data_IF_118962527017
#
_entry.id   IF_118962527017
#
_cell.length_a   1.000
_cell.length_b   1.000
_cell.length_c   1.000
_cell.angle_alpha   90.00
_cell.angle_beta   90.00
_cell.angle_gamma   90.00
#
_symmetry.space_group_name_H-M   'P 1'
#
loop_
_entity.id
_entity.type
_entity.pdbx_description
1 polymer ?
#
# COMPACT_ATOMS: atom_id res chain seq x y z
N UNK A 1 -30.47 -2.30 10.35
CA UNK A 1 -29.73 -1.37 9.56
C UNK A 1 -29.99 -1.61 8.14
N UNK A 2 -29.96 -0.32 7.18
CA UNK A 2 -30.15 -0.88 6.05
C UNK A 2 -29.02 -1.00 5.35
N UNK A 3 -29.00 -2.15 4.51
CA UNK A 3 -27.75 -2.79 3.46
C UNK A 3 -27.33 -1.83 2.65
N UNK A 4 -25.65 -1.12 3.28
CA UNK A 4 -25.54 -0.07 2.18
C UNK A 4 -25.19 -0.96 1.04
N UNK A 5 -25.24 0.13 -0.13
CA UNK A 5 -25.09 -0.60 -1.70
C UNK A 5 -23.92 -0.79 -1.69
N UNK A 6 -23.00 -1.96 -2.00
CA UNK A 6 -21.63 -2.01 -2.92
C UNK A 6 -21.72 -1.07 -4.06
N UNK A 7 -20.41 -0.41 -4.22
CA UNK A 7 -20.09 0.37 -5.34
C UNK A 7 -19.05 -0.08 -6.11
N UNK A 8 -18.08 -0.97 -5.57
CA UNK A 8 -17.53 -1.68 -6.01
C UNK A 8 -16.39 -2.76 -5.11
N UNK A 9 -16.71 -3.97 -5.84
CA UNK A 9 -15.61 -5.29 -5.36
C UNK A 9 -14.41 -5.69 -5.84
N UNK A 10 -13.43 -5.35 -4.99
CA UNK A 10 -11.89 -5.48 -5.27
C UNK A 10 -11.36 -6.97 -4.85
N UNK A 11 -10.13 -7.19 -4.50
CA UNK A 11 -9.02 -8.15 -4.28
C UNK A 11 -9.10 -8.30 -2.70
N UNK A 12 -8.63 -7.16 -1.85
CA UNK A 12 -8.49 -7.15 -0.71
C UNK A 12 -9.21 -6.12 -0.06
N UNK A 13 -10.20 -5.21 -0.75
CA UNK A 13 -10.87 -4.49 -0.43
C UNK A 13 -12.07 -4.55 -0.97
N UNK A 14 -13.66 -4.03 -0.57
CA UNK A 14 -14.96 -3.56 -0.92
C UNK A 14 -15.08 -2.20 -0.45
N UNK A 15 -15.90 -1.32 -1.67
CA UNK A 15 -16.36 0.19 -1.45
C UNK A 15 -17.78 -0.19 -1.49
N UNK A 16 -18.33 0.34 -0.25
CA UNK A 16 -20.01 0.83 -0.10
C UNK A 16 -19.94 2.72 -0.37
N UNK A 17 -21.11 2.96 -0.41
CA UNK A 17 -21.72 4.22 -0.25
C UNK A 17 -21.64 4.74 0.96
N UNK A 18 -20.69 5.95 1.09
CA UNK A 18 -20.74 7.05 2.08
C UNK A 18 -21.99 7.16 2.86
N UNK A 19 -22.10 7.61 4.08
CA UNK A 19 -22.81 8.76 4.74
C UNK A 19 -23.40 9.75 4.18
N UNK A 20 -22.57 10.56 3.04
CA UNK A 20 -22.50 11.54 2.79
C UNK A 20 -22.40 11.38 1.35
N UNK A 21 -23.07 12.52 0.41
CA UNK A 21 -22.77 12.35 -1.26
C UNK A 21 -20.80 12.73 -1.54
N UNK A 22 -20.82 12.11 -1.98
CA UNK A 22 -18.97 12.13 -2.43
C UNK A 22 -18.03 11.54 -1.52
N UNK A 23 -18.74 10.65 -0.62
CA UNK A 23 -17.86 10.04 0.23
C UNK A 23 -18.38 8.23 0.25
N UNK A 24 -17.41 7.65 0.55
CA UNK A 24 -17.27 6.38 0.58
C UNK A 24 -16.59 5.38 1.69
N UNK A 25 -17.46 4.07 2.15
CA UNK A 25 -16.68 2.91 2.88
C UNK A 25 -16.09 2.36 2.21
N UNK A 26 -14.62 2.34 2.90
CA UNK A 26 -13.48 1.11 2.67
C UNK A 26 -13.45 0.02 3.45
N UNK A 27 -13.83 -0.76 2.76
CA UNK A 27 -14.12 -2.69 3.78
C UNK A 27 -12.62 -2.73 3.43
N UNK A 28 -11.70 -3.19 4.79
CA UNK A 28 -10.79 -4.19 4.36
C UNK A 28 -10.42 -5.78 4.71
N UNK A 29 -10.75 -6.80 3.58
CA UNK A 29 -11.21 -8.10 3.57
C UNK A 29 -9.71 -8.89 4.27
N UNK A 30 -10.02 -10.08 5.13
CA UNK A 30 -8.64 -10.87 4.71
C UNK A 30 -8.48 -11.62 3.95
N UNK A 31 -9.01 -11.83 2.15
CA UNK A 31 -8.36 -12.06 1.41
C UNK A 31 -7.13 -11.66 0.58
N UNK A 32 -6.47 -12.52 0.23
CA UNK A 32 -5.02 -12.48 -0.14
C UNK A 32 -4.76 -13.07 -1.34
N UNK A 33 -4.61 -12.24 -2.39
CA UNK A 33 -4.20 -12.85 -3.98
C UNK A 33 -2.76 -12.49 -4.09
N UNK A 34 -2.29 -13.27 -4.73
CA UNK A 34 -1.03 -13.05 -5.34
C UNK A 34 -1.04 -13.73 -7.24
N UNK A 35 0.09 -13.05 -8.00
CA UNK A 35 0.56 -13.80 -9.36
C UNK A 35 -0.84 -13.65 -9.96
N UNK A 36 -1.50 -12.42 -10.06
CA UNK A 36 -2.51 -11.92 -11.07
C UNK A 36 -3.93 -12.91 -10.74
N UNK A 37 -4.21 -13.71 -9.25
CA UNK A 37 -5.53 -14.01 -8.52
C UNK A 37 -4.68 -15.71 -8.95
N UNK A 38 -3.98 -16.01 -9.85
CA UNK A 38 -3.24 -17.41 -9.65
C UNK A 38 -3.44 -17.75 -8.16
N UNK A 39 -2.88 -17.08 -7.24
CA UNK A 39 -2.64 -17.82 -5.85
C UNK A 39 -4.02 -17.05 -4.96
N UNK A 40 -4.66 -17.76 -4.40
CA UNK A 40 -5.66 -17.09 -3.51
C UNK A 40 -5.68 -17.60 -2.16
N UNK A 41 -5.96 -17.08 -1.34
CA UNK A 41 -6.05 -17.84 0.65
C UNK A 41 -6.73 -16.36 1.22
N UNK A 42 -7.38 -17.05 2.50
CA UNK A 42 -7.77 -16.05 3.90
C UNK A 42 -6.56 -15.84 4.46
N UNK A 43 -6.34 -14.71 5.33
CA UNK A 43 -5.12 -14.46 5.79
C UNK A 43 -6.11 -13.82 6.77
N UNK A 44 -6.90 -14.51 8.27
CA UNK A 44 -7.13 -14.42 9.50
C UNK A 44 -6.42 -12.87 10.16
N UNK A 45 -7.45 -12.09 10.06
CA UNK A 45 -7.26 -10.72 11.08
C UNK A 45 -6.00 -9.38 10.09
N UNK A 46 -6.11 -10.16 8.62
CA UNK A 46 -5.17 -8.95 7.99
C UNK A 46 -5.64 -7.87 7.76
N UNK A 47 -7.04 -7.78 6.93
CA UNK A 47 -8.14 -6.29 6.99
C UNK A 47 -7.90 -5.42 8.08
N UNK A 48 -8.15 -6.02 9.48
CA UNK A 48 -8.04 -5.19 10.81
C UNK A 48 -6.35 -4.60 10.71
N UNK A 49 -5.85 -5.30 10.32
CA UNK A 49 -4.04 -4.81 10.90
C UNK A 49 -4.06 -3.49 9.42
N UNK A 50 -4.22 -4.28 8.31
CA UNK A 50 -4.20 -3.39 7.19
C UNK A 50 -5.17 -1.72 7.12
N UNK A 51 -6.29 -2.08 8.07
CA UNK A 51 -6.98 -0.66 8.20
C UNK A 51 -6.24 0.05 8.88
N UNK A 52 -5.73 -0.73 10.41
CA UNK A 52 -5.13 0.30 11.80
C UNK A 52 -3.49 1.03 10.72
N UNK A 53 -2.69 0.11 9.79
CA UNK A 53 -1.19 0.93 9.43
C UNK A 53 -1.76 1.69 8.33
N UNK A 54 -2.63 1.30 7.71
CA UNK A 54 -3.16 2.78 6.70
C UNK A 54 -3.47 3.96 7.14
N UNK A 55 -4.52 3.69 8.06
CA UNK A 55 -5.14 4.84 8.84
C UNK A 55 -3.49 5.33 9.47
N UNK A 56 -2.50 4.77 10.52
CA UNK A 56 -1.61 5.48 10.52
C UNK A 56 -0.80 6.43 9.71
N UNK A 57 -0.33 5.78 8.53
CA UNK A 57 0.46 6.51 7.56
C UNK A 57 -0.40 7.70 7.11
N UNK A 58 -1.83 7.34 6.37
CA UNK A 58 -2.67 8.12 6.14
C UNK A 58 -2.85 9.60 6.73
N UNK A 59 -3.05 9.71 8.00
CA UNK A 59 -2.86 10.75 9.44
C UNK A 59 -1.28 11.42 9.09
N UNK A 60 -0.25 10.72 9.26
CA UNK A 60 0.81 11.16 9.50
C UNK A 60 1.39 11.72 7.78
N UNK A 61 0.96 11.06 6.96
CA UNK A 61 1.24 11.83 5.31
C UNK A 61 0.69 13.24 5.24
N UNK A 62 -1.06 13.35 5.70
CA UNK A 62 -1.67 14.15 5.89
C UNK A 62 -0.86 15.83 6.61
N UNK A 63 -0.46 15.17 7.95
CA UNK A 63 0.54 16.24 8.54
C UNK A 63 1.50 17.02 8.03
N UNK A 64 2.30 16.36 7.12
CA UNK A 64 3.26 16.75 6.13
C UNK A 64 2.67 17.32 4.65
N UNK A 65 1.54 17.44 4.90
CA UNK A 65 0.49 18.27 3.59
C UNK A 65 0.67 17.10 2.59
N UNK A 66 0.85 16.00 2.48
CA UNK A 66 0.33 15.20 0.90
C UNK A 66 -1.19 15.14 0.95
N UNK A 67 -1.86 15.34 0.29
CA UNK A 67 -3.34 14.99 -0.01
C UNK A 67 -3.73 13.82 0.13
N UNK A 68 -4.45 13.45 0.62
CA UNK A 68 -5.14 12.00 0.90
C UNK A 68 -6.42 12.05 0.49
N UNK A 69 -7.08 10.44 0.52
CA UNK A 69 -8.51 10.44 0.34
C UNK A 69 -9.22 10.52 1.86
N UNK A 70 -8.06 9.90 2.63
CA UNK A 70 -8.34 8.97 3.92
C UNK A 70 -8.89 10.34 4.58
N UNK A 71 -10.31 10.23 5.59
CA UNK A 71 -10.68 11.15 6.01
C UNK A 71 -11.33 10.52 8.12
N UNK A 72 -11.46 9.39 7.99
CA UNK A 72 -11.31 8.51 9.74
C UNK A 72 -11.71 7.44 9.40
N UNK A 73 -11.53 6.35 10.26
CA UNK A 73 -11.14 5.19 10.89
C UNK A 73 -12.56 5.12 11.26
N UNK A 74 -13.82 4.09 10.93
CA UNK A 74 -15.48 3.65 11.17
C UNK A 74 -15.01 2.88 12.36
N UNK A 75 -14.29 1.47 12.15
CA UNK A 75 -14.10 0.79 12.84
C UNK A 75 -13.35 -0.30 12.72
N UNK A 76 -12.97 -1.49 13.20
CA UNK A 76 -12.16 -2.19 13.17
C UNK A 76 -11.39 -2.73 11.45
N UNK A 77 -12.23 -2.25 10.72
CA UNK A 77 -12.67 -3.21 9.13
C UNK A 77 -12.36 -2.31 8.15
N UNK A 78 -13.04 -0.49 8.49
CA UNK A 78 -13.58 0.25 7.64
C UNK A 78 -13.11 1.62 7.89
N UNK A 79 -12.97 2.33 7.08
CA UNK A 79 -12.61 3.71 7.01
C UNK A 79 -13.44 4.36 5.81
N UNK A 80 -14.08 6.09 6.40
CA UNK A 80 -14.64 6.55 5.42
C UNK A 80 -13.16 7.51 4.80
N UNK A 81 -13.85 7.64 3.37
CA UNK A 81 -12.87 8.12 2.33
C UNK A 81 -13.45 9.23 1.44
N UNK A 82 -12.85 9.88 0.94
CA UNK A 82 -13.59 10.75 0.29
C UNK A 82 -13.67 10.11 -1.38
N UNK A 83 -15.01 9.70 -2.23
CA UNK A 83 -14.86 9.13 -3.36
C UNK A 83 -14.29 10.08 -4.32
N UNK A 84 -13.31 9.30 -4.82
CA UNK A 84 -12.06 10.08 -5.88
C UNK A 84 -12.05 9.14 -7.64
N UNK A 85 -12.43 9.61 -8.47
CA UNK A 85 -11.81 9.14 -9.76
C UNK A 85 -10.58 8.81 -9.61
N UNK A 86 -10.44 7.64 -9.79
CA UNK A 86 -9.25 6.64 -9.90
C UNK A 86 -8.41 6.97 -11.23
N UNK A 87 -7.15 7.48 -10.76
CA UNK A 87 -5.89 7.71 -12.27
C UNK A 87 -5.87 5.54 -12.50
N UNK A 88 -6.20 5.41 -13.98
CA UNK A 88 -5.82 3.94 -13.82
C UNK A 88 -4.58 3.91 -13.67
N UNK A 89 -3.43 4.28 -13.44
CA UNK A 89 -2.13 4.00 -13.47
C UNK A 89 -1.59 3.49 -11.48
N UNK A 90 -1.13 2.52 -11.50
CA UNK A 90 -0.20 2.30 -10.24
C UNK A 90 1.18 3.17 -9.96
N UNK A 91 1.28 3.58 -9.38
CA UNK A 91 2.89 4.05 -9.00
C UNK A 91 3.62 3.55 -8.32
N UNK A 92 4.75 2.71 -8.72
CA UNK A 92 5.52 2.06 -7.56
C UNK A 92 6.90 2.61 -7.31
N UNK A 93 6.86 2.98 -6.36
CA UNK A 93 8.59 3.72 -5.68
C UNK A 93 9.67 2.76 -5.13
N UNK A 94 10.73 2.84 -5.67
CA UNK A 94 11.55 1.29 -5.47
C UNK A 94 12.72 2.08 -4.76
N UNK A 95 13.20 1.48 -3.72
CA UNK A 95 14.36 1.86 -2.85
C UNK A 95 15.69 1.02 -3.11
N UNK A 96 15.06 -0.38 -2.85
CA UNK A 96 15.99 -1.89 -2.80
C UNK A 96 15.60 -2.77 -4.24
N UNK A 97 16.57 -3.13 -5.19
CA UNK A 97 15.97 -4.48 -5.93
C UNK A 97 15.51 -5.08 -5.36
N UNK A 98 13.94 -5.36 -5.81
CA UNK A 98 13.11 -6.61 -5.45
C UNK A 98 12.06 -6.78 -6.51
N UNK A 99 12.01 -8.04 -6.52
CA UNK A 99 10.16 -8.38 -7.32
C UNK A 99 10.64 -8.38 -9.13
N UNK A 100 9.64 -7.41 -9.72
CA UNK A 100 10.06 -7.12 -11.00
C UNK A 100 11.08 -6.89 -11.41
N UNK A 101 12.00 -5.30 -10.83
CA UNK A 101 12.56 -5.38 -11.20
C UNK A 101 14.15 -5.93 -11.22
N UNK A 102 14.32 -6.55 -10.35
CA UNK A 102 15.33 -7.62 -10.25
C UNK A 102 15.44 -8.87 -11.25
N UNK A 103 14.27 -9.03 -11.57
CA UNK A 103 13.89 -10.19 -12.83
C UNK A 103 13.99 -9.44 -14.31
N UNK A 104 13.72 -8.14 -14.57
CA UNK A 104 13.74 -7.57 -15.16
C UNK A 104 14.84 -7.06 -15.85
N UNK A 105 15.38 -6.24 -14.97
CA UNK A 105 17.05 -5.93 -15.04
C UNK A 105 18.17 -6.66 -14.72
N UNK A 106 17.58 -7.86 -14.50
CA UNK A 106 18.82 -9.04 -13.74
C UNK A 106 19.96 -8.18 -12.38
N UNK A 107 19.43 -7.53 -11.60
CA UNK A 107 19.63 -7.35 -10.70
C UNK A 107 19.51 -7.52 -9.30
N UNK A 108 20.57 -8.47 -8.31
CA UNK A 108 20.44 -9.22 -7.13
C UNK A 108 19.61 -8.22 -6.30
N UNK A 109 18.56 -9.68 -5.84
CA UNK A 109 17.44 -9.07 -4.61
C UNK A 109 18.41 -8.92 -3.77
N UNK A 110 17.77 -7.43 -2.79
CA UNK A 110 18.31 -6.73 -1.60
C UNK A 110 19.46 -5.97 -2.32
N UNK A 111 19.91 -5.37 -3.09
CA UNK A 111 20.74 -4.66 -4.40
C UNK A 111 20.28 -2.92 -3.48
N UNK A 112 20.86 -2.56 -2.77
CA UNK A 112 20.44 -0.73 -3.07
C UNK A 112 20.16 -0.27 -3.88
N UNK A 113 19.33 0.64 -4.43
CA UNK A 113 19.49 0.94 -6.12
C UNK A 113 20.01 2.62 -5.50
N UNK A 114 20.39 3.46 -6.30
CA UNK A 114 21.84 4.28 -6.37
C UNK A 114 20.75 5.53 -5.82
N UNK A 115 19.48 5.65 -6.06
CA UNK A 115 18.21 6.39 -6.19
C UNK A 115 17.16 5.87 -5.91
N UNK A 116 16.23 6.53 -5.29
CA UNK A 116 14.83 5.99 -5.84
C UNK A 116 14.16 6.11 -6.77
N UNK A 117 13.65 4.57 -7.70
CA UNK A 117 12.99 4.89 -9.02
C UNK A 117 11.72 5.09 -8.61
N UNK A 118 10.84 5.63 -9.64
CA UNK A 118 9.75 5.44 -9.99
C UNK A 118 9.42 5.19 -11.24
N UNK A 119 7.89 4.12 -10.94
CA UNK A 119 7.52 3.33 -12.02
C UNK A 119 6.07 3.52 -12.23
N UNK A 120 5.95 3.41 -13.39
CA UNK A 120 4.29 3.59 -13.56
C UNK A 120 3.36 1.84 -13.94
N UNK A 121 2.53 1.84 -13.92
CA UNK A 121 1.99 0.28 -14.38
C UNK A 121 0.41 0.77 -14.84
N UNK A 122 0.23 0.45 -16.09
CA UNK A 122 -1.54 0.62 -16.14
C UNK A 122 -2.26 -0.60 -15.62
N UNK A 123 -3.09 -0.06 -14.62
CA UNK A 123 -4.22 -0.74 -14.00
C UNK A 123 -5.07 -1.62 -14.54
N UNK A 124 -4.92 -2.56 -14.92
CA UNK A 124 -5.26 -3.65 -16.13
C UNK A 124 -5.28 -4.96 -15.67
N UNK A 125 -5.77 -5.81 -14.39
CA UNK A 125 -5.53 -6.99 -14.08
C UNK A 125 -5.70 -8.08 -15.36
N UNK A 126 -6.19 -7.41 -16.43
CA UNK A 126 -6.36 -8.63 -17.41
C UNK A 126 -4.89 -8.67 -18.10
N UNK A 127 -4.10 -7.93 -18.58
CA UNK A 127 -3.08 -7.57 -18.96
C UNK A 127 -2.04 -7.84 -17.77
N UNK A 128 -2.18 -8.39 -16.42
CA UNK A 128 -0.84 -8.16 -15.78
C UNK A 128 -0.19 -6.93 -15.02
N UNK A 129 -1.44 -5.80 -15.02
CA UNK A 129 -0.38 -4.60 -14.84
C UNK A 129 0.84 -4.34 -15.80
N UNK A 130 0.61 -3.81 -16.77
CA UNK A 130 2.11 -3.95 -17.76
C UNK A 130 2.64 -2.52 -17.28
N UNK A 131 3.83 -2.42 -17.40
CA UNK A 131 4.78 -1.09 -16.94
C UNK A 131 4.63 -0.37 -17.98
N UNK A 132 4.59 1.18 -18.09
CA UNK A 132 4.18 2.09 -19.05
C UNK A 132 5.09 3.42 -18.52
N UNK A 133 5.04 3.94 -20.06
CA UNK A 133 6.11 5.11 -20.38
C UNK A 133 4.92 6.50 -19.80
N UNK A 134 5.65 7.78 -19.55
CA UNK A 134 4.75 8.85 -19.53
C UNK A 134 4.21 8.72 -20.71
N UNK A 135 4.86 8.60 -21.90
CA UNK A 135 4.04 8.66 -23.50
C UNK A 135 3.10 8.25 -23.71
N UNK A 136 3.29 6.69 -23.18
CA UNK A 136 1.68 5.78 -22.86
C UNK A 136 0.71 6.41 -22.48
N UNK A 137 0.91 6.91 -21.10
CA UNK A 137 0.10 7.63 -20.23
C UNK A 137 -0.79 8.60 -20.72
N UNK A 138 0.10 9.83 -21.23
CA UNK A 138 -0.56 10.48 -22.23
C UNK A 138 -1.23 10.47 -23.44
N UNK A 139 -0.65 9.72 -24.24
CA UNK A 139 -1.00 9.21 -25.58
C UNK A 139 -2.71 9.00 -26.03
N UNK A 140 -2.83 8.06 -24.65
CA UNK A 140 -3.61 6.68 -24.26
C UNK A 140 -4.70 8.28 -23.63
N UNK A 141 -4.17 9.46 -23.29
CA UNK A 141 -5.51 9.88 -22.17
C UNK A 141 -5.40 9.54 -20.78
N UNK A 142 -4.95 8.49 -19.91
CA UNK A 142 -5.02 8.05 -18.91
C UNK A 142 -4.48 9.32 -17.75
N UNK A 143 -3.44 9.95 -18.32
CA UNK A 143 -3.38 11.07 -17.35
C UNK A 143 -2.58 12.28 -18.01
N UNK A 144 -3.01 13.47 -17.56
CA UNK A 144 -2.44 14.96 -18.19
C UNK A 144 -0.77 14.38 -17.76
N UNK A 145 0.39 15.48 -18.37
CA UNK A 145 1.02 15.54 -18.31
C UNK A 145 1.46 16.33 -17.09
N UNK A 146 0.50 17.12 -16.24
CA UNK A 146 0.81 18.12 -15.15
C UNK A 146 0.49 16.75 -13.79
N UNK A 147 -0.80 16.21 -14.22
CA UNK A 147 -1.39 15.22 -13.53
C UNK A 147 0.23 14.17 -12.86
N UNK A 148 0.80 13.84 -14.00
CA UNK A 148 1.84 12.60 -14.26
C UNK A 148 3.34 13.31 -13.14
N UNK A 149 3.57 14.29 -13.11
CA UNK A 149 4.46 15.67 -12.26
C UNK A 149 3.53 15.72 -10.73
N UNK A 150 2.34 15.82 -10.80
CA UNK A 150 2.07 15.86 -9.02
C UNK A 150 2.04 14.22 -8.75
N UNK A 151 1.60 13.16 -9.43
CA UNK A 151 1.89 11.78 -8.90
C UNK A 151 3.05 11.57 -8.71
N UNK A 152 4.25 12.15 -9.67
CA UNK A 152 5.75 12.03 -9.25
C UNK A 152 6.03 12.41 -7.90
N UNK A 153 6.11 14.00 -7.73
CA UNK A 153 6.12 14.88 -6.59
C UNK A 153 5.71 14.44 -5.44
N UNK A 154 4.84 13.66 -5.45
CA UNK A 154 3.89 12.95 -4.35
C UNK A 154 4.27 11.87 -3.90
N UNK A 155 4.53 11.00 -4.75
CA UNK A 155 5.21 9.33 -4.58
C UNK A 155 6.51 9.75 -4.26
N UNK A 156 7.96 10.65 -4.38
CA UNK A 156 8.91 11.36 -4.09
C UNK A 156 9.28 11.45 -2.49
N UNK A 157 7.70 12.28 -2.27
CA UNK A 157 7.87 13.10 -1.06
C UNK A 157 7.54 12.40 -0.12
N UNK A 158 6.08 11.37 -0.19
CA UNK A 158 5.10 9.97 0.39
C UNK A 158 6.73 8.87 1.07
N UNK A 159 8.00 8.89 -0.80
CA UNK A 159 9.20 8.02 -0.18
C UNK A 159 9.71 8.46 1.10
N UNK A 160 10.51 9.74 0.88
CA UNK A 160 11.08 10.09 1.85
C UNK A 160 10.91 10.02 2.53
N UNK A 161 9.74 10.03 3.22
CA UNK A 161 8.79 10.05 4.39
C UNK A 161 8.51 8.99 4.97
N UNK A 162 8.02 7.78 4.38
CA UNK A 162 8.04 6.52 4.62
C UNK A 162 9.28 5.60 4.80
N UNK A 163 10.28 5.98 4.34
CA UNK A 163 11.86 5.63 4.43
C UNK A 163 12.23 6.04 5.97
N UNK A 164 11.73 7.12 6.65
CA UNK A 164 12.64 7.62 7.98
C UNK A 164 11.60 7.26 8.86
N UNK A 165 10.12 6.93 8.14
CA UNK A 165 9.01 6.24 9.39
C UNK A 165 9.80 4.89 9.73
N UNK A 166 9.70 3.98 8.51
CA UNK A 166 9.93 2.86 8.90
C UNK A 166 11.59 2.19 9.27
N UNK A 167 12.29 3.33 9.21
CA UNK A 167 14.06 3.38 9.35
C UNK A 167 14.03 3.19 11.08
N UNK A 168 12.98 4.46 11.47
CA UNK A 168 13.17 4.34 12.70
C UNK A 168 12.64 3.69 13.93
N UNK A 169 11.99 2.50 13.10
CA UNK A 169 11.68 1.43 14.27
C UNK A 169 12.23 0.06 13.53
N UNK A 170 13.08 0.15 12.88
CA UNK A 170 14.04 -1.10 12.60
C UNK A 170 13.62 -1.52 11.27
N UNK A 171 12.68 -0.87 10.36
CA UNK A 171 12.42 -1.44 9.46
C UNK A 171 12.60 -1.68 8.14
N UNK A 172 13.17 -1.63 6.76
CA UNK A 172 13.39 -1.19 5.49
C UNK A 172 12.51 -1.29 4.34
N UNK A 173 12.15 -0.29 4.09
CA UNK A 173 11.42 -0.07 3.30
C UNK A 173 12.19 -0.35 1.68
N UNK A 174 11.28 -1.34 1.39
CA UNK A 174 11.93 -1.96 0.09
C UNK A 174 11.83 -1.34 -1.30
N UNK A 175 10.36 -0.74 -1.15
CA UNK A 175 9.54 -0.58 -2.45
C UNK A 175 7.92 -0.61 -1.73
N UNK A 176 6.89 0.40 -2.34
CA UNK A 176 5.67 0.45 -2.25
C UNK A 176 5.05 0.47 -3.70
N UNK A 177 3.95 0.36 -3.54
CA UNK A 177 2.83 0.54 -4.72
C UNK A 177 1.71 1.48 -4.20
N UNK A 178 1.61 3.34 -4.86
CA UNK A 178 0.69 3.57 -4.75
C UNK A 178 -0.52 4.24 -5.68
N UNK A 179 -1.62 4.00 -5.39
CA UNK A 179 -2.71 4.63 -6.68
C UNK A 179 -3.33 6.16 -6.00
N UNK A 180 -3.46 6.77 -7.00
CA UNK A 180 -3.95 8.59 -7.04
C UNK A 180 -5.11 8.32 -7.48
N UNK A 181 -6.05 9.63 -6.86
CA UNK A 181 -7.65 9.84 -7.69
C UNK A 181 -7.41 11.62 -7.66
N UNK A 182 -8.23 11.45 -8.79
CA UNK A 182 -9.14 13.27 -9.08
C UNK A 182 -10.00 12.86 -7.88
N UNK A 183 -9.82 14.41 -7.16
CA UNK A 183 -10.90 14.82 -6.26
C UNK A 183 -11.25 16.46 -6.85
N UNK A 184 -12.31 16.17 -6.85
CA UNK A 184 -12.79 17.27 -7.19
C UNK A 184 -13.35 18.30 -6.21
N UNK A 185 -12.72 19.66 -6.33
CA UNK A 185 -13.66 20.36 -5.22
C UNK A 185 -14.39 21.63 -5.59
N UNK A 186 -15.43 21.80 -6.23
CA UNK A 186 -15.60 22.53 -6.94
C UNK A 186 -15.43 22.67 -8.71
N UNK A 187 -14.74 24.03 -8.86
CA UNK A 187 -14.49 23.99 -10.29
C UNK A 187 -12.94 23.24 -10.70
N UNK A 188 -11.96 22.88 -9.35
CA UNK A 188 -10.73 22.53 -9.43
C UNK A 188 -10.69 21.13 -9.15
N UNK A 189 -9.66 20.62 -10.13
CA UNK A 189 -9.23 18.93 -9.76
C UNK A 189 -7.99 18.88 -8.79
N UNK A 190 -7.79 17.92 -7.87
CA UNK A 190 -6.83 17.78 -7.38
C UNK A 190 -6.22 16.22 -6.87
N UNK A 191 -5.30 16.02 -7.55
CA UNK A 191 -4.39 14.77 -7.52
C UNK A 191 -4.34 14.69 -5.86
N UNK A 192 -4.97 13.37 -5.33
CA UNK A 192 -4.76 12.97 -4.02
C UNK A 192 -4.33 11.32 -3.48
N UNK A 193 -3.66 10.88 -3.17
CA UNK A 193 -3.32 9.94 -2.49
C UNK A 193 -4.62 8.90 -2.05
N UNK A 194 -4.76 7.79 -3.13
CA UNK A 194 -6.18 7.06 -2.66
C UNK A 194 -5.30 5.14 -2.44
N UNK A 195 -6.30 4.59 -2.49
CA UNK A 195 -6.17 3.03 -2.10
C UNK A 195 -6.14 3.25 -0.60
N UNK A 196 -4.48 2.16 -0.39
CA UNK A 196 -4.29 1.85 1.23
C UNK A 196 -2.51 2.40 0.98
N UNK A 197 -1.96 2.53 2.25
CA UNK A 197 -0.56 1.92 2.36
C UNK A 197 -0.56 1.20 3.78
N UNK A 198 -0.07 -0.15 3.11
CA UNK A 198 0.04 -1.41 4.36
C UNK A 198 0.97 -2.66 4.02
N UNK A 199 1.26 -3.41 4.28
CA UNK A 199 2.14 -4.25 4.05
C UNK A 199 1.80 -5.14 2.90
N UNK A 200 0.55 -5.03 2.34
CA UNK A 200 0.23 -5.62 1.43
C UNK A 200 0.26 -4.50 -0.15
N UNK A 201 0.73 -3.58 0.12
CA UNK A 201 1.06 -2.44 -1.21
C UNK A 201 2.61 -1.92 -0.44
N UNK A 202 3.41 -2.90 0.47
CA UNK A 202 4.92 -2.33 0.14
C UNK A 202 5.75 -3.87 0.79
N UNK A 203 6.97 -3.51 0.34
CA UNK A 203 7.78 -4.84 0.62
C UNK A 203 8.61 -3.92 1.98
N UNK A 204 8.21 -4.98 3.09
CA UNK A 204 9.34 -4.24 4.37
C UNK A 204 10.22 -5.53 4.67
N UNK A 205 11.45 -5.06 5.44
CA UNK A 205 12.36 -6.10 5.52
C UNK A 205 12.68 -5.87 6.68
N UNK A 206 12.76 -6.62 8.02
CA UNK A 206 13.49 -6.24 9.12
C UNK A 206 15.10 -5.99 8.68
N UNK A 207 15.63 -4.71 9.61
CA UNK A 207 16.67 -4.26 9.04
C UNK A 207 18.00 -5.15 9.56
N UNK A 208 17.81 -5.83 10.65
CA UNK A 208 18.71 -7.21 10.94
C UNK A 208 19.25 -8.33 10.61
N UNK A 209 17.92 -8.47 10.34
CA UNK A 209 17.79 -10.11 10.10
C UNK A 209 17.20 -10.48 8.24
N UNK A 210 16.94 -9.09 7.43
CA UNK A 210 16.63 -9.01 6.31
C UNK A 210 15.12 -10.08 5.94
N UNK A 211 14.51 -10.29 7.35
CA UNK A 211 13.10 -10.76 7.43
C UNK A 211 12.22 -10.23 6.59
N UNK A 212 10.70 -10.92 5.67
CA UNK A 212 9.84 -10.39 5.09
C UNK A 212 8.74 -9.94 6.11
N UNK A 213 8.52 -8.54 6.18
CA UNK A 213 7.20 -8.35 7.33
C UNK A 213 6.00 -7.72 6.68
N UNK A 214 5.85 -8.35 4.88
CA UNK A 214 4.77 -8.02 4.20
C UNK A 214 4.48 -9.11 3.49
N UNK A 215 3.17 -9.01 2.04
CA UNK A 215 2.76 -9.52 1.77
C UNK A 215 3.32 -11.04 1.02
N UNK A 216 4.85 -10.56 0.58
CA UNK A 216 6.04 -11.73 0.17
C UNK A 216 6.20 -12.76 0.62
N UNK A 217 5.82 -12.88 2.14
CA UNK A 217 5.41 -14.14 3.05
C UNK A 217 4.19 -15.19 2.76
N UNK A 218 3.15 -14.04 2.60
CA UNK A 218 2.64 -14.79 1.39
C UNK A 218 2.61 -14.97 -0.25
N UNK A 219 3.10 -14.29 -1.15
CA UNK A 219 3.81 -14.96 -2.30
C UNK A 219 5.12 -15.93 -2.33
N UNK A 220 5.40 -16.19 -1.34
CA UNK A 220 6.35 -17.24 -1.66
C UNK A 220 6.57 -18.34 -0.31
N UNK A 221 4.92 -18.85 0.37
CA UNK A 221 4.83 -19.39 0.91
C UNK A 221 6.25 -19.96 2.17
N UNK A 222 6.22 -18.28 2.97
CA UNK A 222 7.06 -18.39 4.18
C UNK A 222 6.34 -18.55 5.60
N UNK A 223 4.94 -18.10 5.27
CA UNK A 223 4.26 -18.50 6.19
C UNK A 223 4.13 -17.35 7.52
N UNK A 224 3.43 -17.34 8.49
CA UNK A 224 3.23 -15.99 9.63
C UNK A 224 3.17 -15.09 9.21
N UNK A 225 2.14 -14.77 8.63
CA UNK A 225 1.72 -13.55 7.16
C UNK A 225 1.32 -12.70 8.54
N UNK A 226 0.08 -12.75 9.11
CA UNK A 226 -0.34 -12.03 10.19
C UNK A 226 0.47 -11.86 11.48
N UNK A 227 1.47 -12.36 12.19
CA UNK A 227 2.65 -12.28 12.88
C UNK A 227 3.14 -11.50 12.00
N UNK A 228 4.06 -11.33 10.94
CA UNK A 228 4.61 -10.10 10.73
C UNK A 228 3.95 -9.26 10.45
N UNK A 229 2.74 -8.65 9.86
CA UNK A 229 1.75 -7.67 9.98
C UNK A 229 1.62 -6.91 11.56
N UNK A 230 1.16 -7.93 12.48
CA UNK A 230 1.22 -7.63 13.76
C UNK A 230 2.64 -6.96 14.17
N UNK A 231 4.18 -7.17 13.64
CA UNK A 231 5.02 -6.88 14.23
C UNK A 231 5.46 -5.28 13.64
N UNK A 232 4.78 -5.38 12.41
CA UNK A 232 4.75 -4.02 11.59
C UNK A 232 3.96 -2.70 12.40
N UNK A 233 2.98 -3.70 13.25
CA UNK A 233 1.76 -2.37 13.61
C UNK A 233 2.25 -1.99 15.09
N UNK A 234 2.91 -3.33 15.61
CA UNK A 234 3.73 -3.28 17.29
C UNK A 234 4.55 -1.77 17.04
N UNK A 235 5.63 -2.41 16.02
CA UNK A 235 6.79 -1.13 15.71
C UNK A 235 6.45 0.05 15.66
N UNK A 236 5.45 0.32 14.92
CA UNK A 236 4.92 1.48 14.45
C UNK A 236 4.03 2.07 15.88
N UNK A 237 3.73 1.33 17.10
CA UNK A 237 2.98 2.02 18.58
C UNK A 237 1.71 1.68 17.94
N UNK A 238 1.01 0.58 16.70
CA UNK A 238 -0.16 1.02 17.03
C UNK A 238 -0.98 -0.07 17.63
N UNK A 239 -0.25 -0.83 18.23
CA UNK A 239 -0.79 -2.12 18.61
C UNK A 239 -0.45 -1.87 20.39
N UNK A 240 -1.04 -2.15 21.10
CA UNK A 240 -1.05 -2.02 22.57
C UNK A 240 0.44 -2.87 22.94
N UNK A 241 1.88 -2.91 23.94
CA UNK A 241 2.58 -3.66 24.39
C UNK A 241 1.57 -4.89 24.56
N UNK A 242 2.04 -5.89 24.48
CA UNK A 242 1.81 -7.12 25.20
C UNK A 242 0.82 -8.03 23.67
N UNK A 243 0.61 -7.45 22.35
CA UNK A 243 -0.15 -8.21 21.32
C UNK A 243 1.24 -8.78 20.60
N UNK A 244 2.32 -8.88 21.13
CA UNK A 244 3.77 -9.26 20.36
C UNK A 244 3.72 -10.25 20.48
N UNK A 245 3.44 -11.84 19.33
CA UNK A 245 4.14 -13.00 19.23
C UNK A 245 5.51 -13.23 20.07
N UNK A 246 5.18 -13.59 20.97
CA UNK A 246 6.43 -14.15 22.02
C UNK A 246 7.77 -14.77 21.23
N UNK A 247 8.93 -14.00 20.98
CA UNK A 247 10.04 -14.49 20.61
C UNK A 247 10.69 -15.58 21.05
N UNK A 248 10.46 -17.07 20.51
CA UNK A 248 10.99 -17.83 20.97
C UNK A 248 12.45 -17.33 20.98
N UNK A 249 13.14 -16.87 21.93
CA UNK A 249 14.67 -16.49 22.17
C UNK A 249 15.51 -17.82 21.68
N UNK A 250 16.50 -17.54 21.19
CA UNK A 250 17.64 -18.63 20.80
C UNK A 250 17.25 -19.85 21.73
N UNK A 251 17.14 -20.76 21.13
CA UNK A 251 17.41 -22.41 22.32
C UNK A 251 18.98 -21.93 22.79
N UNK A 252 19.28 -22.24 23.35
CA UNK A 252 20.94 -22.78 23.76
C UNK A 252 20.96 -24.14 23.70
N UNK A 253 21.25 -24.37 22.81
CA UNK A 253 22.05 -25.79 22.92
C UNK A 253 23.44 -25.94 23.56
N UNK A 254 22.89 -27.09 24.72
CA UNK A 254 23.80 -27.66 25.65
C UNK A 254 24.69 -28.77 25.32
#
# INVERSE_FOLDING_TARGET
>A
MARRRRVYEGKAKDLYEGPEPGTLIQHFKDDATAFDNKKRGTIEGKGVLNNRISEYIMIQLQNIGVPTHFMKRLNMREQLIREVEIVPIEVVVRNVAAGSISKRLGIPEGTTLPRSIVEFYYKNDDLGDPMVSEEHITAFGWAAPQEIDDMMAQSLRINDFMVGLFLSVGIRLVDFKLEFGRLWDNETVRIVLADEISPDSCRLWDIETDEKLDKDRFRRDLGGVTEAYQEVAHRLGILPEGTSPKRKGPMLVK
#
